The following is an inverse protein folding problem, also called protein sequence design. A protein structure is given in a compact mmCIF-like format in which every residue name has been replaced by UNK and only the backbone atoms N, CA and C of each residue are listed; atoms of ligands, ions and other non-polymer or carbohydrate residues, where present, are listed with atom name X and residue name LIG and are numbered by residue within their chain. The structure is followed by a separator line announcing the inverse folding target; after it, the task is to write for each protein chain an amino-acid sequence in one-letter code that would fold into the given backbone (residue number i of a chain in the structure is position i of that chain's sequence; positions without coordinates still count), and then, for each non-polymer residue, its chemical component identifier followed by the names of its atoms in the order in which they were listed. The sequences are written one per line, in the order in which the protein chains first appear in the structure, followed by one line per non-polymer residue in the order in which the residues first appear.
data_IF_321686461539
#
_entry.id   IF_321686461539
#
_cell.length_a   1.000
_cell.length_b   1.000
_cell.length_c   1.000
_cell.angle_alpha   90.00
_cell.angle_beta   90.00
_cell.angle_gamma   90.00
#
_symmetry.space_group_name_H-M   'P 1'
#
loop_
_entity.id
_entity.type
_entity.pdbx_description
1 polymer ?
#
# COMPACT_ATOMS: atom_id res chain seq x y z
N UNK A 1 -21.11 -9.91 10.26
CA UNK A 1 -19.82 -9.54 9.51
C UNK A 1 -19.15 -9.99 8.93
N UNK A 2 -18.85 -10.92 8.71
CA UNK A 2 -18.15 -12.21 7.44
C UNK A 2 -18.72 -11.79 6.23
N UNK A 3 -20.23 -12.18 6.67
CA UNK A 3 -21.03 -12.29 5.41
C UNK A 3 -21.04 -11.38 4.71
N UNK A 4 -20.96 -10.10 4.96
CA UNK A 4 -20.92 -8.95 4.74
C UNK A 4 -19.43 -8.33 3.97
N UNK A 5 -18.67 -8.61 4.27
CA UNK A 5 -17.05 -8.55 3.78
C UNK A 5 -17.20 -9.71 2.62
N UNK A 6 -17.65 -10.55 2.40
CA UNK A 6 -18.08 -12.08 1.43
C UNK A 6 -18.55 -11.31 0.41
N UNK A 7 -19.49 -10.17 0.78
CA UNK A 7 -20.75 -9.72 -0.37
C UNK A 7 -20.01 -8.14 -0.84
N UNK A 8 -19.18 -7.50 -0.12
CA UNK A 8 -18.23 -6.68 -0.75
C UNK A 8 -17.11 -7.20 -1.76
N UNK A 9 -17.24 -8.47 -0.91
CA UNK A 9 -15.55 -9.01 -2.37
C UNK A 9 -16.06 -9.55 -3.43
N UNK A 10 -17.26 -9.59 -3.66
CA UNK A 10 -17.91 -10.60 -4.86
C UNK A 10 -18.22 -9.37 -5.92
N UNK A 11 -19.30 -8.26 -5.01
CA UNK A 11 -19.75 -7.20 -5.67
C UNK A 11 -18.61 -5.77 -6.63
N UNK A 12 -17.32 -6.10 -5.88
CA UNK A 12 -16.19 -4.92 -6.42
C UNK A 12 -15.71 -5.29 -7.61
N UNK A 13 -15.74 -6.43 -8.07
CA UNK A 13 -14.97 -6.92 -9.43
C UNK A 13 -13.32 -7.54 -8.93
N UNK A 14 -13.03 -7.35 -7.61
CA UNK A 14 -11.91 -7.49 -7.17
C UNK A 14 -11.03 -8.37 -7.96
N UNK A 15 -11.90 -9.61 -8.48
CA UNK A 15 -10.66 -10.30 -9.61
C UNK A 15 -10.18 -9.65 -10.72
N UNK A 16 -10.43 -8.21 -11.03
CA UNK A 16 -9.89 -7.56 -11.70
C UNK A 16 -9.08 -6.43 -11.10
N UNK A 17 -9.31 -6.67 -10.01
CA UNK A 17 -8.24 -5.21 -9.03
C UNK A 17 -6.76 -6.55 -8.70
N UNK A 18 -7.43 -7.74 -8.63
CA UNK A 18 -6.09 -8.50 -8.40
C UNK A 18 -5.37 -9.09 -9.55
N UNK A 19 -6.47 -8.97 -10.58
CA UNK A 19 -5.35 -8.76 -12.40
C UNK A 19 -4.26 -7.90 -12.26
N UNK A 20 -4.75 -6.69 -11.67
CA UNK A 20 -4.21 -5.87 -12.25
C UNK A 20 -2.91 -5.74 -11.41
N UNK A 21 -3.34 -6.14 -9.89
CA UNK A 21 -2.23 -6.65 -8.98
C UNK A 21 -1.43 -7.21 -9.25
N UNK A 22 -1.16 -9.18 -10.05
CA UNK A 22 -0.28 -9.68 -10.83
C UNK A 22 0.34 -9.02 -11.89
N UNK A 23 -0.36 -7.98 -12.80
CA UNK A 23 0.28 -7.24 -13.49
C UNK A 23 1.47 -5.88 -13.18
N UNK A 24 1.44 -5.56 -12.01
CA UNK A 24 2.46 -4.42 -11.21
C UNK A 24 3.65 -5.51 -11.01
N UNK A 25 3.11 -6.95 -10.56
CA UNK A 25 4.15 -7.50 -9.78
C UNK A 25 4.97 -7.87 -11.20
N UNK A 26 4.93 -8.24 -11.63
CA UNK A 26 5.73 -8.61 -13.20
C UNK A 26 6.22 -7.61 -13.47
N UNK A 27 5.56 -6.20 -13.90
CA UNK A 27 6.02 -5.20 -14.25
C UNK A 27 7.36 -4.39 -13.42
N UNK A 28 6.91 -4.32 -12.05
CA UNK A 28 8.50 -3.85 -11.23
C UNK A 28 9.44 -4.84 -11.34
N UNK A 29 9.10 -5.82 -11.22
CA UNK A 29 10.33 -7.23 -11.45
C UNK A 29 11.34 -6.80 -12.58
N UNK A 30 10.63 -6.94 -13.93
CA UNK A 30 10.43 -7.09 -14.85
C UNK A 30 11.53 -5.60 -15.22
N UNK A 31 11.37 -4.62 -14.75
CA UNK A 31 11.59 -3.20 -15.08
C UNK A 31 13.19 -3.19 -14.04
N UNK A 32 12.76 -3.86 -12.93
CA UNK A 32 14.46 -3.99 -11.93
C UNK A 32 15.81 -4.85 -12.49
N UNK A 33 14.70 -5.84 -13.34
CA UNK A 33 16.22 -6.65 -14.08
C UNK A 33 16.43 -5.97 -15.20
N UNK A 34 15.85 -5.08 -16.16
CA UNK A 34 16.14 -4.80 -16.98
C UNK A 34 17.21 -3.29 -16.26
N UNK A 35 16.75 -2.61 -15.17
CA UNK A 35 17.75 -1.68 -15.19
C UNK A 35 19.27 -2.43 -14.44
N UNK A 36 18.98 -3.40 -13.89
CA UNK A 36 20.68 -4.04 -13.80
C UNK A 36 21.43 -4.72 -14.35
N UNK A 37 20.59 -5.19 -16.06
CA UNK A 37 21.23 -5.40 -17.06
C UNK A 37 22.06 -3.72 -17.91
N UNK A 38 20.91 -3.18 -17.82
CA UNK A 38 21.16 -1.49 -18.43
C UNK A 38 22.10 -1.15 -18.50
N UNK A 39 23.18 -0.98 -17.52
CA UNK A 39 24.00 0.03 -17.42
C UNK A 39 24.57 0.70 -15.76
N UNK A 40 23.18 0.05 -14.73
CA UNK A 40 23.97 0.68 -13.48
C UNK A 40 23.80 -0.72 -13.15
N UNK A 41 25.19 -1.30 -12.67
CA UNK A 41 25.93 -2.11 -12.07
C UNK A 41 25.34 -1.78 -10.65
N UNK A 42 24.47 -2.78 -10.28
CA UNK A 42 24.62 -2.79 -8.60
C UNK A 42 26.00 -3.12 -7.99
N UNK A 43 26.04 -2.00 -7.25
CA UNK A 43 27.39 -2.36 -6.45
C UNK A 43 27.52 -3.53 -5.47
N UNK A 44 26.34 -3.73 -4.79
CA UNK A 44 25.74 -4.70 -3.89
C UNK A 44 24.39 -5.02 -3.71
N UNK A 45 24.03 -6.51 -3.53
CA UNK A 45 22.83 -7.02 -3.34
C UNK A 45 21.91 -5.82 -2.60
N UNK A 46 22.36 -5.37 -1.09
CA UNK A 46 21.43 -4.31 -0.61
C UNK A 46 20.51 -2.62 -1.27
N UNK A 47 21.97 -2.49 -2.65
CA UNK A 47 21.36 -1.15 -3.34
C UNK A 47 19.80 -1.80 -4.21
N UNK A 48 19.86 -3.38 -4.59
CA UNK A 48 18.86 -3.90 -5.46
C UNK A 48 17.27 -4.01 -4.53
N UNK A 49 17.89 -4.62 -3.06
CA UNK A 49 16.75 -4.81 -2.11
C UNK A 49 16.01 -3.66 -2.08
N UNK A 50 16.83 -2.28 -2.02
CA UNK A 50 16.41 -0.97 -1.55
C UNK A 50 15.52 -0.42 -2.44
N UNK A 51 15.77 -0.59 -3.94
CA UNK A 51 15.30 0.16 -5.02
C UNK A 51 13.91 -0.82 -5.53
N UNK A 52 14.11 -2.14 -4.53
CA UNK A 52 12.76 -3.30 -5.26
C UNK A 52 11.56 -2.47 -4.19
N UNK A 53 12.52 -2.58 -2.96
CA UNK A 53 11.40 -2.33 -1.84
C UNK A 53 10.78 -0.93 -2.00
N UNK A 54 11.68 -0.06 -2.75
CA UNK A 54 11.04 1.60 -2.71
C UNK A 54 9.74 1.66 -3.94
N UNK A 55 10.18 0.69 -5.16
CA UNK A 55 9.49 0.86 -6.41
C UNK A 55 8.06 -0.02 -6.04
N UNK A 56 7.83 -0.77 -5.03
CA UNK A 56 7.31 -1.75 -4.58
C UNK A 56 6.48 -0.92 -3.62
N UNK A 57 6.79 -0.22 -2.42
CA UNK A 57 6.50 0.95 -1.83
C UNK A 57 5.31 1.82 -2.59
N UNK A 58 5.93 2.49 -3.33
CA UNK A 58 5.26 3.77 -4.25
C UNK A 58 4.00 3.32 -5.10
N UNK A 59 4.26 2.20 -5.58
CA UNK A 59 2.94 1.24 -6.85
C UNK A 59 2.26 0.55 -5.92
N UNK A 60 2.22 -0.32 -5.02
CA UNK A 60 1.66 -0.44 -3.47
C UNK A 60 0.96 0.59 -3.09
N UNK A 61 0.99 1.94 -2.59
CA UNK A 61 0.34 2.80 -1.80
C UNK A 61 -0.50 3.37 -2.79
N UNK A 62 -0.14 3.93 -4.53
CA UNK A 62 -0.98 4.12 -5.43
C UNK A 62 -2.62 3.45 -5.71
N UNK A 63 -1.99 1.90 -5.55
CA UNK A 63 -2.71 0.41 -6.37
C UNK A 63 -3.94 1.01 -4.67
N UNK A 64 -3.91 0.77 -3.43
CA UNK A 64 -4.42 0.91 -2.52
C UNK A 64 -5.09 2.30 -2.13
N UNK A 65 -4.63 3.31 -2.46
CA UNK A 65 -5.83 4.55 -2.95
C UNK A 65 -6.57 4.40 -3.31
N UNK A 66 -6.60 3.83 -4.99
CA UNK A 66 -7.91 3.27 -6.17
C UNK A 66 -8.77 2.52 -5.49
N UNK A 67 -7.87 1.59 -4.51
CA UNK A 67 -9.33 0.53 -4.11
C UNK A 67 -10.03 1.19 -2.85
N UNK A 68 -9.45 1.92 -1.92
CA UNK A 68 -9.95 2.44 -1.31
C UNK A 68 -11.07 3.42 -2.07
N UNK A 69 -10.62 3.94 -3.04
CA UNK A 69 -11.50 5.48 -3.80
C UNK A 69 -12.64 4.62 -4.23
N UNK A 70 -12.73 3.05 -4.82
CA UNK A 70 -13.48 2.70 -5.40
C UNK A 70 -14.60 1.73 -4.12
N UNK A 71 -14.34 1.58 -2.78
CA UNK A 71 -15.02 0.54 -1.99
C UNK A 71 -15.55 1.79 -1.31
N UNK A 72 -14.77 2.88 -0.96
CA UNK A 72 -15.31 4.11 0.20
C UNK A 72 -16.10 4.92 -0.85
N UNK A 73 -15.50 5.70 -1.69
CA UNK A 73 -15.83 6.93 -2.02
C UNK A 73 -16.87 6.51 -3.20
N UNK A 74 -16.98 5.49 -4.05
CA UNK A 74 -17.96 5.24 -4.79
C UNK A 74 -19.33 5.70 -4.19
N UNK A 75 -19.23 4.68 -2.88
CA UNK A 75 -20.66 4.33 -1.96
C UNK A 75 -21.46 5.78 -1.87
N UNK A 76 -20.28 6.86 -1.53
CA UNK A 76 -20.43 7.70 -0.73
C UNK A 76 -21.12 9.10 -1.94
N UNK A 77 -20.79 8.76 -2.58
CA UNK A 77 -21.03 8.81 -4.32
C UNK A 77 -22.32 9.21 -4.78
N UNK A 78 -22.54 7.91 -4.46
CA UNK A 78 -23.41 6.91 -5.45
C UNK A 78 -25.50 7.29 -4.63
N UNK A 79 -25.18 8.19 -3.80
CA UNK A 79 -26.96 8.12 -3.03
C UNK A 79 -27.24 6.64 -2.55
N UNK A 80 -26.30 5.88 -2.46
CA UNK A 80 -26.94 4.48 -1.71
C UNK A 80 -26.50 4.67 -0.31
N UNK A 81 -26.62 6.24 0.31
CA UNK A 81 -26.62 6.20 1.96
C UNK A 81 -29.04 6.06 2.03
N UNK A 82 -29.72 6.45 1.11
CA UNK A 82 -30.88 6.31 1.31
C UNK A 82 -30.72 4.57 1.59
N UNK A 83 -30.40 3.77 0.75
CA UNK A 83 -31.06 2.80 1.46
C UNK A 83 -29.90 1.86 2.80
N UNK A 84 -28.65 2.80 3.46
CA UNK A 84 -28.13 2.78 4.45
C UNK A 84 -29.07 3.42 5.65
N UNK A 85 -29.91 4.35 4.67
CA UNK A 85 -30.81 4.71 6.10
C UNK A 85 -32.41 3.76 6.48
N UNK A 86 -32.21 2.56 5.62
CA UNK A 86 -33.11 1.81 6.67
C UNK A 86 -32.45 0.94 6.97
N UNK A 87 -31.02 0.74 7.45
CA UNK A 87 -30.48 -0.59 7.83
C UNK A 87 -30.55 0.30 9.44
N UNK A 88 -30.77 -0.82 10.54
CA UNK A 88 -31.06 -0.21 11.70
C UNK A 88 -29.63 -0.59 12.44
N UNK A 89 -28.56 -0.30 12.17
CA UNK A 89 -27.12 -0.93 12.97
C UNK A 89 -26.22 0.41 12.43
N UNK A 90 -25.99 1.01 13.38
CA UNK A 90 -24.87 2.10 13.56
C UNK A 90 -24.17 2.57 12.64
N UNK A 91 -24.36 3.24 12.14
CA UNK A 91 -23.10 4.06 10.38
C UNK A 91 -21.84 4.09 10.53
N UNK A 92 -21.40 3.96 12.03
CA UNK A 92 -20.03 3.90 12.20
C UNK A 92 -19.19 2.58 11.96
N UNK A 93 -20.34 1.84 12.71
CA UNK A 93 -20.02 0.17 12.71
C UNK A 93 -19.65 -0.50 11.24
N UNK A 94 -20.40 0.30 10.36
CA UNK A 94 -20.63 -0.12 8.55
C UNK A 94 -19.34 -0.10 7.87
N UNK A 95 -19.04 1.93 8.54
CA UNK A 95 -17.57 2.37 7.36
C UNK A 95 -16.41 1.99 8.28
N UNK A 96 -16.42 1.26 9.71
CA UNK A 96 -14.91 1.01 10.02
C UNK A 96 -15.06 -0.38 9.48
N UNK A 97 -15.93 -1.25 9.36
CA UNK A 97 -15.66 -2.14 8.75
C UNK A 97 -15.00 -2.25 7.09
N UNK A 98 -15.38 -1.14 6.50
CA UNK A 98 -14.90 -1.13 5.40
C UNK A 98 -13.16 -0.56 5.45
N UNK A 99 -13.33 0.19 6.33
CA UNK A 99 -12.04 0.84 6.59
C UNK A 99 -10.89 0.17 6.76
N UNK A 100 -11.27 -1.51 7.73
CA UNK A 100 -10.88 -2.50 8.25
C UNK A 100 -10.69 -3.38 7.14
N UNK A 101 -11.28 -3.93 6.04
CA UNK A 101 -11.24 -4.34 4.78
C UNK A 101 -10.40 -3.95 4.07
N UNK A 102 -10.31 -2.65 3.59
CA UNK A 102 -8.80 -2.03 2.99
C UNK A 102 -7.64 -2.14 3.49
N UNK A 103 -7.86 -1.96 4.61
CA UNK A 103 -6.41 -1.83 5.47
C UNK A 103 -6.07 -3.82 5.43
N UNK A 104 -6.82 -4.81 5.63
CA UNK A 104 -6.18 -5.95 5.61
C UNK A 104 -5.80 -6.12 4.56
N UNK A 105 -6.78 -5.51 3.34
CA UNK A 105 -6.23 -6.19 2.09
C UNK A 105 -5.04 -5.82 1.45
N UNK A 106 -4.93 -3.95 1.67
CA UNK A 106 -3.74 -3.34 1.59
C UNK A 106 -2.45 -3.99 1.94
N UNK A 107 -2.52 -4.66 3.19
CA UNK A 107 -1.58 -5.15 4.41
C UNK A 107 -1.44 -6.53 3.62
N UNK A 108 -2.37 -7.06 3.09
CA UNK A 108 -2.27 -8.55 2.21
C UNK A 108 -1.18 -8.59 1.11
N UNK A 109 -1.73 -7.38 0.34
CA UNK A 109 -1.54 -7.12 -0.90
C UNK A 109 0.21 -6.89 -0.43
N UNK A 110 0.51 -6.15 0.09
CA UNK A 110 1.94 -5.27 0.68
C UNK A 110 2.62 -6.76 0.72
N UNK A 111 2.25 -7.63 1.87
CA UNK A 111 2.67 -8.77 2.51
C UNK A 111 3.69 -9.76 1.21
N UNK A 112 1.82 -10.13 0.52
CA UNK A 112 2.34 -11.18 -0.98
C UNK A 112 3.75 -10.68 -1.72
N UNK A 113 3.15 -9.27 -2.04
CA UNK A 113 4.07 -8.36 -3.33
C UNK A 113 5.65 -8.83 -2.69
N UNK A 114 5.84 -8.46 -1.82
CA UNK A 114 6.95 -8.16 -0.90
C UNK A 114 8.01 -9.87 -1.21
N UNK A 115 6.97 -10.50 -0.69
CA UNK A 115 7.56 -12.43 -0.46
C UNK A 115 7.67 -12.61 -1.89
N UNK A 116 6.63 -12.50 -3.24
CA UNK A 116 6.81 -12.68 -3.84
C UNK A 116 8.25 -11.94 -4.70
N UNK A 117 8.57 -10.80 -4.44
CA UNK A 117 10.07 -10.32 -4.95
C UNK A 117 11.54 -10.96 -4.21
N UNK A 118 11.44 -10.98 -3.23
CA UNK A 118 12.52 -11.59 -2.76
C UNK A 118 12.79 -12.85 -3.17
N UNK A 119 11.81 -14.16 -3.25
CA UNK A 119 11.64 -15.19 -3.95
C UNK A 119 12.04 -15.03 -5.10
N UNK A 120 11.51 -14.57 -6.13
CA UNK A 120 11.54 -13.88 -7.85
C UNK A 120 13.47 -13.37 -7.74
N UNK A 121 14.20 -12.47 -6.66
CA UNK A 121 15.22 -11.87 -6.86
C UNK A 121 16.10 -13.81 -6.71
N UNK A 122 15.84 -14.69 -5.41
CA UNK A 122 16.53 -15.91 -5.41
C UNK A 122 16.38 -17.24 -6.20
N UNK A 123 15.67 -16.65 -7.22
CA UNK A 123 15.53 -17.44 -8.50
C UNK A 123 16.47 -17.48 -9.52
N UNK A 124 16.00 -15.65 -9.74
CA UNK A 124 16.95 -15.20 -10.76
C UNK A 124 18.55 -14.93 -10.93
N UNK A 125 19.02 -14.85 -9.07
CA UNK A 125 20.45 -15.53 -9.02
C UNK A 125 20.89 -16.49 -9.18
N UNK A 126 20.40 -17.46 -9.33
CA UNK A 126 20.13 -18.81 -10.06
C UNK A 126 20.90 -18.84 -11.48
N UNK A 127 20.43 -18.19 -11.93
CA UNK A 127 20.07 -17.79 -13.71
C UNK A 127 20.93 -17.06 -14.72
N UNK A 128 21.00 -15.59 -13.46
CA UNK A 128 21.64 -14.35 -13.60
C UNK A 128 22.82 -14.05 -13.01
N UNK A 129 24.07 -13.69 -12.91
CA UNK A 129 24.99 -13.23 -11.63
C UNK A 129 25.08 -11.73 -11.94
N UNK A 130 23.50 -11.40 -11.45
CA UNK A 130 23.12 -9.97 -10.94
C UNK A 130 23.64 -9.36 -9.86
N UNK A 131 24.69 -9.72 -9.25
CA UNK A 131 25.26 -9.46 -8.07
C UNK A 131 26.69 -10.43 -7.61
N UNK A 132 27.56 -9.91 -7.04
CA UNK A 132 28.76 -10.88 -6.60
C UNK A 132 28.31 -11.46 -4.99
N UNK A 133 27.34 -11.29 -4.26
CA UNK A 133 27.39 -11.38 -3.34
C UNK A 133 26.11 -12.65 -3.64
N UNK A 134 26.15 -13.92 -2.98
CA UNK A 134 25.55 -14.97 -2.46
C UNK A 134 24.12 -14.60 -1.84
N UNK A 135 22.76 -14.21 -1.43
CA UNK A 135 21.75 -14.24 -0.88
C UNK A 135 20.92 -16.02 -0.74
N UNK A 136 21.54 -15.80 0.64
CA UNK A 136 21.29 -17.23 1.58
C UNK A 136 19.55 -17.88 1.80
N UNK A 137 18.86 -18.57 1.63
CA UNK A 137 17.96 -18.63 2.55
C UNK A 137 17.22 -17.94 3.72
N UNK A 138 18.89 -18.71 4.29
CA UNK A 138 18.84 -17.64 5.85
C UNK A 138 18.61 -16.54 6.60
N UNK A 139 19.42 -16.14 4.98
CA UNK A 139 18.71 -14.12 5.32
C UNK A 139 17.20 -13.67 4.45
N UNK A 140 16.86 -14.88 3.76
CA UNK A 140 15.39 -14.27 3.65
C UNK A 140 14.49 -14.93 4.98
N UNK A 141 15.30 -15.80 5.22
CA UNK A 141 13.79 -15.84 7.04
C UNK A 141 14.21 -15.40 7.81
N UNK A 142 15.53 -14.60 7.84
CA UNK A 142 15.54 -13.57 8.94
C UNK A 142 15.09 -12.01 8.53
N UNK A 143 14.60 -11.77 7.40
CA UNK A 143 14.10 -10.74 6.19
C UNK A 143 12.83 -10.75 6.62
N UNK A 144 11.76 -11.85 6.81
CA UNK A 144 10.36 -12.23 7.03
C UNK A 144 10.20 -10.93 8.11
N UNK A 145 10.65 -11.05 9.17
CA UNK A 145 10.00 -10.39 10.41
C UNK A 145 9.89 -8.89 9.79
N UNK A 146 10.78 -8.35 9.51
CA UNK A 146 10.86 -7.10 9.35
C UNK A 146 9.96 -6.55 7.81
N UNK A 147 10.12 -7.34 6.53
CA UNK A 147 9.22 -7.19 5.71
C UNK A 147 7.67 -7.03 6.06
N UNK A 148 7.40 -7.98 6.99
CA UNK A 148 5.77 -7.87 7.72
C UNK A 148 5.84 -6.87 8.91
N UNK A 149 6.44 -6.25 9.51
CA UNK A 149 6.59 -4.99 10.28
C UNK A 149 6.55 -3.79 9.05
N UNK A 150 7.23 -3.76 7.91
CA UNK A 150 6.85 -2.47 7.52
C UNK A 150 5.99 -2.89 6.54
N UNK A 151 5.48 -3.84 5.78
CA UNK A 151 4.31 -3.75 5.39
C UNK A 151 2.67 -3.28 6.51
N UNK A 152 2.57 -3.22 7.77
CA UNK A 152 2.15 -3.13 8.41
C UNK A 152 2.25 -1.63 8.82
N UNK A 153 2.97 -1.30 8.99
CA UNK A 153 3.18 0.48 8.80
C UNK A 153 3.14 0.90 7.51
N UNK A 154 3.21 0.54 6.85
CA UNK A 154 2.63 1.13 5.34
C UNK A 154 1.11 1.00 4.56
N UNK A 155 0.87 0.17 5.24
CA UNK A 155 -0.51 -0.09 5.12
C UNK A 155 -1.59 0.93 5.92
N UNK A 156 -0.83 1.21 7.13
CA UNK A 156 -0.94 2.48 7.99
C UNK A 156 -1.12 3.89 7.35
N UNK A 157 0.19 4.13 6.50
CA UNK A 157 0.50 5.25 5.70
C UNK A 157 -0.95 5.51 4.70
N UNK A 158 -1.12 4.20 4.15
CA UNK A 158 -2.34 4.22 2.64
C UNK A 158 -3.29 4.72 2.94
N UNK A 159 -3.51 4.73 4.65
CA UNK A 159 -4.95 5.22 5.18
C UNK A 159 -5.01 6.91 5.22
N UNK A 160 -3.94 7.12 4.89
CA UNK A 160 -3.89 8.89 4.99
C UNK A 160 -4.37 9.58 4.02
N UNK A 161 -4.57 8.85 2.85
CA UNK A 161 -5.43 9.36 1.37
C UNK A 161 -6.47 9.67 1.62
N UNK A 162 -7.01 8.72 2.44
CA UNK A 162 -8.88 8.50 2.93
C UNK A 162 -9.06 9.60 3.55
N UNK A 163 -8.90 10.58 4.14
CA UNK A 163 -9.19 12.02 4.13
C UNK A 163 -9.09 12.65 3.49
N UNK A 164 -8.23 13.42 2.68
CA UNK A 164 -8.06 14.05 0.93
C UNK A 164 -9.29 13.57 0.17
N UNK A 165 -9.78 12.20 -0.15
CA UNK A 165 -10.36 11.38 -0.83
C UNK A 165 -11.99 12.03 -0.09
N UNK A 166 -12.43 11.98 1.12
CA UNK A 166 -13.09 11.93 1.37
C UNK A 166 -13.79 13.56 1.65
N UNK A 167 -13.00 14.58 2.24
CA UNK A 167 -13.06 15.91 2.07
C UNK A 167 -13.69 16.55 0.78
N UNK A 168 -13.02 15.96 0.10
CA UNK A 168 -13.37 16.56 -1.70
C UNK A 168 -14.21 15.85 -2.20
N UNK A 169 -14.88 14.52 -1.79
CA UNK A 169 -15.61 13.41 -2.42
C UNK A 169 -15.30 13.14 -3.67
N UNK A 170 -13.75 13.20 -3.71
CA UNK A 170 -13.48 12.89 -5.41
C UNK A 170 -12.21 11.69 -5.32
N UNK A 171 -12.22 10.62 -6.40
CA UNK A 171 -11.43 9.52 -6.64
C UNK A 171 -9.94 10.56 -6.89
N UNK A 172 -10.06 10.93 -7.19
CA UNK A 172 -8.93 11.63 -8.14
C UNK A 172 -8.14 12.35 -7.19
N UNK A 173 -8.37 12.93 -5.76
CA UNK A 173 -8.14 13.63 -5.10
C UNK A 173 -7.28 12.67 -4.01
N UNK A 174 -7.98 11.56 -3.85
CA UNK A 174 -7.16 10.11 -3.21
C UNK A 174 -6.04 9.58 -3.67
N UNK A 175 -6.03 9.86 -5.51
CA UNK A 175 -5.18 8.98 -5.72
C UNK A 175 -3.90 10.14 -5.90
N UNK A 176 -4.42 11.34 -6.40
CA UNK A 176 -2.93 12.34 -6.36
C UNK A 176 -2.45 12.69 -5.03
N UNK A 177 -2.76 12.63 -3.71
CA UNK A 177 -2.90 12.61 -2.69
C UNK A 177 -1.25 11.37 -2.18
N UNK A 178 -1.87 10.12 -2.47
CA UNK A 178 -1.11 9.07 -2.27
C UNK A 178 0.10 8.93 -2.80
N UNK A 179 0.09 9.46 -4.11
CA UNK A 179 1.26 9.98 -5.04
C UNK A 179 1.91 10.71 -4.36
N UNK A 180 1.65 11.70 -4.03
CA UNK A 180 2.06 12.68 -2.81
C UNK A 180 3.28 12.39 -1.64
N UNK A 181 2.39 11.39 -0.88
CA UNK A 181 2.93 10.66 0.06
C UNK A 181 3.84 9.96 -0.36
N UNK A 182 3.68 8.82 -1.31
CA UNK A 182 4.40 8.02 -1.89
C UNK A 182 5.77 8.38 -2.58
N UNK A 183 6.25 9.36 -2.66
CA UNK A 183 6.76 10.00 -3.15
C UNK A 183 8.02 11.00 -1.81
N UNK A 184 7.24 11.35 -0.92
CA UNK A 184 7.92 12.02 -0.48
C UNK A 184 8.51 10.89 0.89
N UNK A 185 7.93 10.22 0.75
CA UNK A 185 8.46 8.56 2.02
C UNK A 185 9.72 8.17 1.21
N UNK A 186 9.22 7.63 0.00
CA UNK A 186 10.36 7.45 -0.65
C UNK A 186 11.40 8.00 -1.32
N UNK A 187 11.37 9.44 -0.79
CA UNK A 187 12.68 10.41 -1.50
C UNK A 187 13.94 9.76 -0.65
N UNK A 188 14.82 9.60 -1.50
CA UNK A 188 15.92 9.43 -0.72
C UNK A 188 17.22 10.16 -1.36
N UNK A 189 17.59 11.36 -0.21
CA UNK A 189 19.03 11.79 -0.05
C UNK A 189 20.08 11.53 -0.13
N UNK A 190 20.71 11.18 -0.85
CA UNK A 190 22.09 10.80 -1.41
C UNK A 190 23.29 11.74 -1.08
N UNK A 191 23.73 12.03 -0.11
CA UNK A 191 25.27 12.70 0.21
C UNK A 191 26.06 11.85 0.12
N UNK A 192 27.28 11.96 -0.44
CA UNK A 192 28.53 11.32 -0.48
C UNK A 192 29.14 10.36 0.82
N UNK A 193 28.62 10.38 1.72
CA UNK A 193 28.95 10.30 3.15
C UNK A 193 27.66 9.46 3.51
N UNK A 194 26.60 9.38 3.19
CA UNK A 194 25.46 8.73 3.60
C UNK A 194 24.09 8.82 3.48
N UNK A 195 23.29 7.87 3.06
CA UNK A 195 22.28 7.90 2.35
C UNK A 195 20.93 7.93 3.17
N UNK A 196 19.87 8.50 2.82
CA UNK A 196 18.84 9.35 4.05
C UNK A 196 17.79 9.15 3.76
N UNK A 197 17.18 8.20 3.69
CA UNK A 197 15.87 7.71 3.39
C UNK A 197 14.83 7.97 4.58
N UNK A 198 13.40 8.56 4.41
CA UNK A 198 12.74 8.55 5.32
C UNK A 198 11.75 7.31 5.64
N UNK A 199 11.90 6.60 4.65
CA UNK A 199 11.48 5.25 5.20
C UNK A 199 11.96 4.48 5.38
N UNK A 200 13.64 4.76 5.80
CA UNK A 200 14.33 3.72 6.53
C UNK A 200 14.49 3.88 7.79
N UNK A 201 14.45 5.56 8.02
CA UNK A 201 14.24 6.07 10.06
C UNK A 201 13.22 5.57 10.61
N UNK A 202 12.95 3.88 11.21
CA UNK A 202 12.16 3.44 11.46
C UNK A 202 10.88 4.62 12.39
N UNK A 203 11.54 5.58 13.08
CA UNK A 203 10.45 6.30 13.80
C UNK A 203 9.43 7.11 12.72
N UNK A 204 9.82 7.46 11.84
CA UNK A 204 9.12 8.59 10.90
C UNK A 204 7.89 7.71 10.52
N UNK A 205 8.31 6.86 9.65
CA UNK A 205 6.72 5.78 9.25
C UNK A 205 5.79 5.49 9.96
N UNK A 206 6.47 4.70 11.70
CA UNK A 206 5.85 4.56 12.48
C UNK A 206 4.61 5.85 13.34
N UNK A 207 5.36 7.16 12.92
CA UNK A 207 4.65 8.40 13.51
C UNK A 207 3.54 8.60 12.36
N UNK A 208 3.82 8.67 11.56
CA UNK A 208 3.33 8.80 9.74
C UNK A 208 2.10 7.72 10.21
N UNK A 209 2.02 6.35 10.01
CA UNK A 209 1.14 5.26 10.27
C UNK A 209 0.20 5.69 11.12
N UNK A 210 0.74 6.17 12.79
CA UNK A 210 -0.09 6.19 13.99
C UNK A 210 -1.36 7.80 13.41
N UNK A 211 -1.10 8.86 12.59
CA UNK A 211 -1.28 9.46 12.19
C UNK A 211 -2.12 9.57 10.98
N UNK A 212 -2.00 8.06 10.14
CA UNK A 212 -2.92 8.04 9.51
C UNK A 212 -3.96 7.26 9.94
N UNK A 213 -3.92 6.57 11.16
CA UNK A 213 -5.02 5.73 11.90
C UNK A 213 -5.82 7.22 12.93
N UNK A 214 -5.14 7.75 13.27
CA UNK A 214 -5.79 8.82 13.48
C UNK A 214 -6.80 9.76 12.88
N UNK A 215 -5.84 9.71 11.46
CA UNK A 215 -7.05 10.43 10.61
C UNK A 215 -8.01 9.76 9.86
N UNK A 216 -7.84 8.10 9.95
CA UNK A 216 -8.85 7.92 9.54
C UNK A 216 -9.99 7.78 10.92
N UNK A 217 -9.83 7.59 11.54
CA UNK A 217 -10.60 8.32 12.96
C UNK A 217 -11.19 8.91 12.80
N UNK A 218 -10.18 10.55 12.84
CA UNK A 218 -11.19 11.92 12.77
C UNK A 218 -12.07 11.96 11.73
N UNK A 219 -11.92 11.04 10.06
CA UNK A 219 -12.52 11.60 9.19
C UNK A 219 -14.22 10.60 9.49
N UNK A 220 -14.14 9.53 10.10
CA UNK A 220 -15.76 9.34 10.59
C UNK A 220 -16.58 9.89 11.77
N UNK A 221 -15.55 10.49 13.03
CA UNK A 221 -16.65 11.97 13.79
C UNK A 221 -16.65 12.81 12.93
N UNK A 222 -16.07 13.53 12.03
CA UNK A 222 -16.62 14.70 11.01
C UNK A 222 -18.28 14.01 10.38
N UNK A 223 -18.44 13.16 10.11
CA UNK A 223 -19.48 12.31 9.36
C UNK A 223 -20.79 12.43 9.96
N UNK A 224 -20.99 12.32 11.75
CA UNK A 224 -21.96 12.94 12.30
C UNK A 224 -22.26 14.08 12.47
N UNK A 225 -21.34 15.02 11.82
CA UNK A 225 -21.80 16.57 12.42
C UNK A 225 -22.04 17.43 10.91
N UNK A 226 -21.77 16.53 9.75
CA UNK A 226 -22.20 16.94 8.34
C UNK A 226 -23.74 16.71 7.72
N UNK A 227 -24.30 15.74 8.43
CA UNK A 227 -25.74 15.40 7.81
C UNK A 227 -26.88 16.20 8.98
N UNK A 228 -26.51 17.54 9.46
CA UNK A 228 -27.86 18.36 10.04
C UNK A 228 -27.28 19.68 9.37
N UNK A 229 -27.68 19.97 8.08
CA UNK A 229 -28.31 20.93 7.42
C UNK A 229 -29.23 19.79 6.40
#
# INVERSE_FOLDING_TARGET
MWQLILLDWQKHHLNQSLRSFVICIIVIFSFSIFLGNGGHSFISADDFFTLLTILNNITFMIFSSTLLARIIIREFHQKTIQVLFTYPIARKKLLLSKVVLVYVLTFAMLSISMLTMQLATWFVQGTMDLFPDYYALDDLLRDVPFTFTNACIMAGIALIPLLFGMRKKSTATTITSAVIISFLMNSTISNEHARWSLADTVIIPIMLAILGIGIAYLSFRKINKKDVV
#
